data_IF_130202660295
#
_entry.id   IF_130202660295
#
_cell.length_a   1.000
_cell.length_b   1.000
_cell.length_c   1.000
_cell.angle_alpha   90.00
_cell.angle_beta   90.00
_cell.angle_gamma   90.00
#
_symmetry.space_group_name_H-M   'P 1'
#
loop_
_entity.id
_entity.type
_entity.pdbx_description
1 polymer ?
#
# COMPACT_ATOMS: atom_id res chain seq x y z
N UNK A 1 28.60 3.22 4.05
CA UNK A 1 28.00 1.90 3.16
C UNK A 1 26.72 2.33 2.63
N UNK A 2 25.40 2.61 3.86
CA UNK A 2 24.37 2.97 3.84
C UNK A 2 24.18 4.30 2.73
N UNK A 3 24.93 5.30 3.32
CA UNK A 3 24.73 6.64 2.92
C UNK A 3 24.84 6.61 1.43
N UNK A 4 25.77 5.74 0.45
CA UNK A 4 26.08 5.67 -0.81
C UNK A 4 25.09 5.07 -1.32
N UNK A 5 24.35 4.36 -0.91
CA UNK A 5 23.62 3.43 -1.27
C UNK A 5 22.17 4.46 -1.16
N UNK A 6 22.15 4.76 -0.07
CA UNK A 6 20.47 6.19 -0.17
C UNK A 6 20.69 7.19 -1.36
N UNK A 7 22.18 7.75 -1.54
CA UNK A 7 22.58 8.68 -2.54
C UNK A 7 22.32 7.98 -3.85
N UNK A 8 22.15 7.04 -4.36
CA UNK A 8 22.78 6.26 -5.38
C UNK A 8 21.07 5.72 -5.81
N UNK A 9 20.68 5.06 -4.85
CA UNK A 9 19.08 5.10 -4.84
C UNK A 9 18.22 6.68 -5.00
N UNK A 10 18.71 7.30 -4.71
CA UNK A 10 18.07 9.14 -4.82
C UNK A 10 18.30 8.95 -6.13
N UNK A 11 19.39 8.91 -6.84
CA UNK A 11 19.74 9.90 -8.22
C UNK A 11 19.25 8.48 -9.48
N UNK A 12 18.98 7.55 -9.21
CA UNK A 12 18.75 6.08 -9.94
C UNK A 12 17.37 6.47 -9.87
N UNK A 13 16.45 7.23 -9.35
CA UNK A 13 15.16 7.11 -9.00
C UNK A 13 15.10 8.52 -9.95
N UNK A 14 15.78 9.31 -9.86
CA UNK A 14 15.38 10.89 -11.01
C UNK A 14 15.82 10.47 -12.20
N UNK A 15 16.56 9.66 -12.48
CA UNK A 15 16.80 9.10 -14.01
C UNK A 15 15.79 8.06 -14.49
N UNK A 16 15.26 7.27 -13.41
CA UNK A 16 14.25 6.75 -13.82
C UNK A 16 13.07 7.14 -14.23
N UNK A 17 13.13 8.47 -13.34
CA UNK A 17 11.49 9.01 -13.65
C UNK A 17 11.66 10.08 -14.26
N UNK A 18 12.63 10.68 -14.88
CA UNK A 18 13.30 11.51 -16.23
C UNK A 18 12.86 10.77 -17.13
N UNK A 19 13.32 9.61 -17.71
CA UNK A 19 13.45 8.58 -18.81
C UNK A 19 12.51 7.91 -18.46
N UNK A 20 10.61 8.07 -18.12
CA UNK A 20 9.83 7.06 -17.49
C UNK A 20 9.01 6.79 -18.85
N UNK A 21 9.07 8.18 -20.16
CA UNK A 21 8.03 7.56 -21.26
C UNK A 21 9.60 6.96 -22.12
N UNK A 22 10.11 6.87 -22.32
CA UNK A 22 11.25 5.48 -23.05
C UNK A 22 11.20 4.60 -22.50
N UNK A 23 11.90 4.53 -20.55
CA UNK A 23 11.13 3.17 -20.18
C UNK A 23 9.89 2.74 -20.98
N UNK A 24 8.85 3.34 -20.66
CA UNK A 24 7.79 2.54 -20.35
C UNK A 24 6.90 2.43 -22.18
N UNK A 25 7.54 3.03 -22.69
CA UNK A 25 7.66 2.49 -24.35
C UNK A 25 8.05 1.28 -24.64
N UNK A 26 9.49 1.03 -24.28
CA UNK A 26 10.14 -0.21 -24.47
C UNK A 26 9.25 -1.04 -23.46
N UNK A 27 8.91 -0.89 -22.35
CA UNK A 27 8.27 -2.03 -21.66
C UNK A 27 6.32 -2.30 -21.87
N UNK A 28 6.15 -1.72 -22.48
CA UNK A 28 4.43 -1.64 -22.33
C UNK A 28 3.94 -1.08 -21.33
N UNK A 29 4.18 -0.87 -20.31
CA UNK A 29 3.70 0.01 -19.24
C UNK A 29 3.36 1.25 -19.58
N UNK A 30 2.81 1.95 -20.42
CA UNK A 30 2.27 3.28 -20.72
C UNK A 30 0.84 3.01 -20.73
N UNK A 31 -0.36 3.74 -19.72
CA UNK A 31 -1.64 4.01 -19.47
C UNK A 31 -2.03 5.46 -20.25
N UNK A 32 -2.63 4.51 -21.81
CA UNK A 32 -3.24 5.76 -22.82
C UNK A 32 -4.72 6.15 -21.79
N UNK A 33 -4.73 7.48 -22.14
CA UNK A 33 -6.08 8.01 -21.95
C UNK A 33 -7.20 7.33 -22.73
N UNK A 34 -8.55 7.06 -22.33
CA UNK A 34 -9.60 6.31 -22.27
C UNK A 34 -10.47 7.22 -22.13
N UNK A 35 -11.86 7.20 -22.21
CA UNK A 35 -13.03 7.39 -21.87
C UNK A 35 -13.46 7.39 -20.66
N UNK A 36 -12.72 6.45 -19.86
CA UNK A 36 -12.67 5.94 -18.50
C UNK A 36 -11.95 7.03 -17.48
N UNK A 37 -10.87 6.91 -17.95
CA UNK A 37 -9.68 7.69 -17.24
C UNK A 37 -9.98 9.32 -17.13
N UNK A 38 -9.70 9.60 -16.05
CA UNK A 38 -9.97 11.34 -15.89
C UNK A 38 -8.65 12.01 -16.57
N UNK A 39 -7.17 11.09 -16.48
CA UNK A 39 -6.32 11.56 -16.70
C UNK A 39 -6.41 12.15 -18.36
N UNK A 40 -6.11 12.92 -19.10
CA UNK A 40 -5.87 13.63 -20.35
C UNK A 40 -4.41 13.52 -21.20
N UNK A 41 -3.66 12.97 -20.51
CA UNK A 41 -2.12 12.77 -20.65
C UNK A 41 -1.77 11.66 -20.52
N UNK A 42 -0.74 10.66 -21.26
CA UNK A 42 -0.07 9.57 -21.09
C UNK A 42 0.86 9.17 -19.83
N UNK A 43 0.60 8.81 -18.84
CA UNK A 43 1.23 8.29 -17.92
C UNK A 43 1.62 6.96 -17.85
N UNK A 44 2.99 6.69 -17.35
CA UNK A 44 3.76 6.07 -17.16
C UNK A 44 4.01 4.59 -15.59
N UNK A 45 3.48 3.84 -15.85
CA UNK A 45 2.91 2.71 -14.31
C UNK A 45 4.51 2.07 -14.28
N UNK A 46 5.04 3.15 -13.80
CA UNK A 46 7.18 2.64 -13.18
C UNK A 46 7.20 2.36 -11.92
N UNK A 47 5.82 1.88 -11.08
CA UNK A 47 6.33 1.69 -9.56
C UNK A 47 7.35 0.21 -9.34
N UNK A 48 7.14 -0.68 -10.20
CA UNK A 48 7.65 -1.74 -10.26
C UNK A 48 9.40 -1.70 -10.70
N UNK A 49 9.79 -1.02 -11.25
CA UNK A 49 10.95 -0.37 -11.94
C UNK A 49 11.57 0.40 -10.61
N UNK A 50 10.59 1.71 -10.40
CA UNK A 50 11.68 1.91 -9.29
C UNK A 50 11.72 1.84 -8.03
N UNK A 51 10.69 0.31 -7.32
CA UNK A 51 11.29 0.12 -6.32
C UNK A 51 11.99 -1.10 -6.61
N UNK A 52 12.58 -1.86 -8.00
CA UNK A 52 13.42 -2.95 -8.22
C UNK A 52 14.77 -2.30 -7.56
N UNK A 53 14.73 -0.73 -7.51
CA UNK A 53 16.18 -0.80 -7.22
C UNK A 53 16.84 -0.76 -5.82
N UNK A 54 15.73 -0.52 -4.82
CA UNK A 54 15.72 -0.61 -3.54
C UNK A 54 16.02 -1.78 -3.17
N UNK A 55 15.33 -2.94 -3.82
CA UNK A 55 15.09 -4.36 -3.27
C UNK A 55 16.91 -4.91 -3.67
N UNK A 56 17.08 -4.44 -4.75
CA UNK A 56 18.44 -4.84 -5.20
C UNK A 56 19.42 -4.42 -4.47
N UNK A 57 19.19 -3.22 -3.75
CA UNK A 57 20.61 -2.32 -2.90
C UNK A 57 20.45 -3.42 -1.25
N UNK A 58 19.37 -4.01 -1.10
CA UNK A 58 18.82 -4.72 0.21
C UNK A 58 19.54 -5.99 0.23
N UNK A 59 19.33 -6.47 -1.35
CA UNK A 59 20.28 -7.56 -1.93
C UNK A 59 21.89 -7.85 -1.64
N UNK A 60 22.46 -6.66 -1.82
CA UNK A 60 23.59 -6.62 -2.28
C UNK A 60 24.30 -6.28 -0.92
N UNK A 61 23.37 -5.36 0.18
CA UNK A 61 23.78 -5.29 1.53
C UNK A 61 24.11 -6.33 2.10
N UNK A 62 22.63 -7.29 2.13
CA UNK A 62 22.94 -8.46 2.20
C UNK A 62 23.97 -9.77 2.40
N UNK A 63 24.34 -9.63 0.91
CA UNK A 63 25.59 -9.94 0.31
C UNK A 63 26.85 -9.55 1.09
N UNK A 64 26.99 -8.56 1.08
CA UNK A 64 28.15 -8.26 1.49
C UNK A 64 28.34 -8.42 2.86
N UNK A 65 27.59 -8.20 3.78
CA UNK A 65 27.27 -8.11 4.88
C UNK A 65 26.69 -9.51 5.49
N UNK A 66 27.39 -10.69 5.48
CA UNK A 66 27.25 -12.24 6.01
C UNK A 66 26.50 -12.50 6.98
N UNK A 67 26.93 -11.68 7.88
CA UNK A 67 26.31 -11.59 9.09
C UNK A 67 24.35 -11.80 9.24
N UNK A 68 23.87 -10.70 8.20
CA UNK A 68 22.95 -10.75 7.93
C UNK A 68 21.83 -11.96 6.95
N UNK A 69 22.78 -12.48 6.21
CA UNK A 69 22.12 -13.81 5.50
C UNK A 69 21.70 -14.79 6.64
N UNK A 70 20.19 -14.53 6.81
CA UNK A 70 19.71 -15.59 6.96
C UNK A 70 18.71 -16.00 6.25
N UNK A 71 17.41 -16.76 6.66
CA UNK A 71 16.53 -17.68 5.76
C UNK A 71 15.33 -16.78 5.57
N UNK A 72 15.16 -15.79 6.54
CA UNK A 72 13.87 -14.85 6.78
C UNK A 72 14.45 -13.96 5.49
N UNK A 73 15.64 -13.19 5.45
CA UNK A 73 16.04 -12.48 4.87
C UNK A 73 15.98 -12.53 3.40
N UNK A 74 16.22 -13.57 3.35
CA UNK A 74 16.73 -14.26 1.65
C UNK A 74 14.85 -14.81 1.71
N UNK A 75 14.10 -15.22 2.11
CA UNK A 75 12.62 -15.29 2.12
C UNK A 75 11.86 -13.98 1.68
N UNK A 76 12.40 -12.99 2.35
CA UNK A 76 11.65 -11.57 2.12
C UNK A 76 11.97 -11.37 0.93
N UNK A 77 13.40 -11.41 0.47
CA UNK A 77 13.79 -11.10 -1.26
C UNK A 77 12.95 -11.37 -2.34
N UNK A 78 13.27 -12.54 -1.62
CA UNK A 78 12.29 -13.53 -2.85
C UNK A 78 11.25 -13.38 -3.27
N UNK A 79 10.36 -12.77 -2.10
CA UNK A 79 8.62 -12.34 -1.58
C UNK A 79 8.25 -11.32 -3.06
N UNK A 80 9.76 -10.01 -2.69
CA UNK A 80 9.71 -9.11 -2.83
C UNK A 80 9.84 -9.06 -4.42
N UNK A 81 10.85 -9.94 -4.74
CA UNK A 81 11.16 -10.01 -6.39
C UNK A 81 9.70 -10.88 -7.14
N UNK A 82 9.23 -11.58 -6.26
CA UNK A 82 7.43 -12.55 -7.02
C UNK A 82 6.95 -11.77 -6.91
N UNK A 83 6.91 -10.60 -6.22
CA UNK A 83 5.43 -9.17 -5.73
C UNK A 83 5.81 -8.25 -7.05
N UNK A 84 7.00 -7.93 -7.37
CA UNK A 84 8.16 -7.15 -8.80
C UNK A 84 7.44 -7.95 -10.20
N UNK A 85 7.50 -9.45 -10.13
CA UNK A 85 7.38 -9.58 -11.28
C UNK A 85 5.81 -9.78 -11.70
N UNK A 86 5.00 -9.96 -10.71
CA UNK A 86 3.35 -10.16 -10.64
C UNK A 86 3.09 -8.76 -11.44
N UNK A 87 3.10 -7.61 -10.17
CA UNK A 87 2.94 -6.53 -10.57
C UNK A 87 3.35 -5.75 -11.99
N UNK A 88 4.78 -6.01 -12.25
CA UNK A 88 4.93 -5.82 -13.80
C UNK A 88 4.31 -6.91 -14.87
N UNK A 89 3.90 -7.93 -14.61
CA UNK A 89 3.27 -8.39 -15.69
C UNK A 89 1.90 -8.14 -15.71
N UNK A 90 1.59 -7.59 -14.71
CA UNK A 90 -0.61 -6.70 -14.91
C UNK A 90 -0.40 -5.63 -15.11
N UNK A 91 1.03 -4.92 -14.86
CA UNK A 91 1.18 -3.90 -15.79
C UNK A 91 1.56 -3.48 -16.86
N UNK A 92 1.59 -4.57 -17.33
CA UNK A 92 2.19 -4.98 -19.25
C UNK A 92 0.83 -5.49 -19.87
N UNK A 93 0.15 -6.27 -19.43
CA UNK A 93 -0.66 -7.74 -19.63
C UNK A 93 -2.16 -7.75 -19.24
N UNK A 94 -2.16 -6.52 -17.57
CA UNK A 94 -3.43 -6.77 -17.31
C UNK A 94 -4.21 -8.52 -16.79
N UNK A 95 -3.49 -8.83 -15.93
CA UNK A 95 -4.04 -10.32 -15.40
C UNK A 95 -5.73 -10.03 -14.77
N UNK A 96 -6.07 -11.27 -14.84
CA UNK A 96 -7.21 -11.56 -13.76
C UNK A 96 -7.52 -11.32 -12.34
N UNK A 97 -8.33 -10.75 -11.76
CA UNK A 97 -8.23 -10.64 -10.47
C UNK A 97 -8.16 -11.71 -9.61
N UNK A 98 -8.90 -12.90 -10.49
CA UNK A 98 -8.92 -14.01 -9.68
C UNK A 98 -7.18 -14.60 -9.62
N UNK A 99 -6.48 -14.58 -10.53
CA UNK A 99 -4.97 -14.79 -10.95
C UNK A 99 -4.13 -14.10 -10.08
N UNK A 100 -4.30 -12.46 -9.88
CA UNK A 100 -3.61 -11.64 -8.85
C UNK A 100 -3.90 -12.71 -7.46
N UNK A 101 -5.29 -12.74 -7.05
CA UNK A 101 -5.74 -13.45 -5.57
C UNK A 101 -5.08 -14.34 -5.35
N UNK A 102 -4.73 -15.56 -6.65
CA UNK A 102 -4.36 -17.16 -6.19
C UNK A 102 -2.99 -16.97 -6.06
N UNK A 103 -2.10 -15.80 -7.06
CA UNK A 103 -0.69 -15.73 -6.71
C UNK A 103 -0.05 -15.34 -5.12
N UNK A 104 -1.10 -13.96 -5.55
CA UNK A 104 -0.45 -13.59 -3.37
C UNK A 104 -0.87 -14.08 -2.48
N UNK A 105 -1.79 -15.28 -2.88
CA UNK A 105 -1.80 -16.27 -1.61
C UNK A 105 -0.74 -17.32 -1.72
N UNK A 106 -0.23 -17.49 -3.18
CA UNK A 106 0.58 -18.57 -2.72
C UNK A 106 1.90 -18.16 -2.17
N UNK A 107 2.06 -16.83 -2.34
CA UNK A 107 3.36 -15.99 -2.40
C UNK A 107 3.10 -16.04 -0.58
N UNK A 108 2.00 -15.32 0.01
CA UNK A 108 2.22 -14.84 1.59
C UNK A 108 2.30 -16.15 2.54
N UNK A 109 0.73 -16.94 1.61
CA UNK A 109 1.11 -18.40 2.31
C UNK A 109 2.60 -19.12 2.97
N UNK A 110 3.43 -19.52 1.31
CA UNK A 110 4.89 -19.77 2.00
C UNK A 110 5.67 -18.59 2.59
N UNK A 111 5.58 -17.86 2.67
CA UNK A 111 6.44 -16.70 3.33
C UNK A 111 6.53 -16.78 4.73
N UNK A 112 5.02 -16.83 5.23
CA UNK A 112 4.49 -16.69 6.86
C UNK A 112 4.84 -18.01 7.05
N UNK A 113 4.53 -19.46 6.12
CA UNK A 113 4.62 -20.62 6.70
C UNK A 113 6.02 -21.21 7.09
N UNK A 114 7.19 -19.86 6.44
CA UNK A 114 8.72 -19.52 6.05
C UNK A 114 9.05 -19.05 7.65
N UNK A 115 7.98 -18.38 7.99
CA UNK A 115 8.66 -17.23 8.56
C UNK A 115 7.78 -16.85 10.01
N UNK A 116 7.06 -17.63 10.86
CA UNK A 116 6.13 -17.70 12.07
C UNK A 116 6.29 -16.30 12.59
N UNK A 117 6.87 -15.59 12.96
CA UNK A 117 6.58 -14.09 13.15
C UNK A 117 6.10 -13.37 13.07
N UNK A 118 5.67 -13.70 11.50
CA UNK A 118 4.50 -12.76 10.70
C UNK A 118 3.29 -12.98 10.70
N UNK A 119 3.33 -14.19 11.35
CA UNK A 119 1.48 -15.19 11.97
C UNK A 119 0.58 -14.19 13.00
N UNK A 120 -0.51 -13.85 12.57
CA UNK A 120 -1.76 -13.35 13.29
C UNK A 120 -1.96 -14.55 14.20
N UNK A 121 -2.00 -14.95 15.47
CA UNK A 121 -1.53 -15.72 16.17
C UNK A 121 -3.15 -15.22 17.48
N UNK A 122 -2.94 -14.08 17.64
CA UNK A 122 -3.73 -13.52 18.49
C UNK A 122 -4.10 -12.12 18.22
N UNK A 123 -5.92 -11.56 18.28
CA UNK A 123 -6.28 -10.32 18.11
C UNK A 123 -6.44 -9.52 19.50
N UNK A 124 -5.00 -8.48 19.39
CA UNK A 124 -5.41 -7.49 21.19
C UNK A 124 -6.29 -6.46 20.47
N UNK A 125 -7.34 -6.35 21.26
CA UNK A 125 -8.44 -4.96 20.92
C UNK A 125 -7.73 -4.07 22.30
N UNK A 126 -7.93 -2.81 21.55
CA UNK A 126 -7.68 -1.82 22.82
C UNK A 126 -9.06 -1.87 24.03
N UNK A 127 -8.63 -1.69 25.03
CA UNK A 127 -9.66 -2.08 26.28
C UNK A 127 -10.53 -3.25 26.32
N UNK A 128 -10.36 -4.83 25.47
CA UNK A 128 -10.99 -5.39 24.92
C UNK A 128 -9.85 -6.91 25.40
N UNK A 129 -9.93 -8.01 25.90
CA UNK A 129 -9.22 -9.00 25.94
C UNK A 129 -8.81 -9.73 24.60
N UNK A 130 -7.64 -10.06 24.56
CA UNK A 130 -6.77 -10.86 23.53
C UNK A 130 -8.02 -11.76 23.11
N UNK A 131 -7.95 -11.97 21.26
CA UNK A 131 -8.95 -12.90 21.07
C UNK A 131 -7.89 -14.33 20.38
N UNK A 132 -8.03 -15.97 20.99
CA UNK A 132 -7.20 -16.66 20.06
C UNK A 132 -7.64 -16.91 18.87
N UNK A 133 -6.74 -16.81 17.87
CA UNK A 133 -6.77 -17.42 16.28
C UNK A 133 -6.24 -18.42 15.66
N UNK A 134 -5.11 -18.85 16.96
CA UNK A 134 -4.23 -19.81 16.17
C UNK A 134 -4.60 -20.73 15.08
N UNK A 135 -5.72 -21.41 15.06
CA UNK A 135 -6.43 -22.25 14.76
C UNK A 135 -6.23 -21.82 13.40
N UNK A 136 -6.56 -20.25 12.91
CA UNK A 136 -6.21 -19.49 11.25
C UNK A 136 -5.44 -19.07 11.25
N UNK A 137 -4.76 -18.69 12.19
CA UNK A 137 -3.80 -17.39 11.62
C UNK A 137 -3.12 -17.50 10.77
N UNK A 138 -2.36 -18.18 9.87
CA UNK A 138 -1.70 -18.02 8.89
C UNK A 138 -2.77 -17.96 7.23
N UNK A 139 -3.83 -18.27 7.64
CA UNK A 139 -4.83 -17.70 6.42
C UNK A 139 -5.34 -16.73 6.67
N UNK A 140 -5.78 -16.24 8.17
CA UNK A 140 -6.21 -14.87 8.54
C UNK A 140 -5.15 -13.74 8.12
N UNK A 141 -3.88 -13.92 8.23
CA UNK A 141 -2.74 -13.44 7.86
C UNK A 141 -2.52 -12.74 6.18
N UNK A 142 -2.62 -14.19 5.75
CA UNK A 142 -2.64 -14.57 3.98
C UNK A 142 -3.96 -13.02 3.38
N UNK A 143 -5.37 -13.24 4.54
CA UNK A 143 -6.41 -12.74 3.96
C UNK A 143 -5.56 -11.12 4.53
N UNK A 144 -5.39 -10.57 5.28
CA UNK A 144 -5.44 -9.38 5.78
C UNK A 144 -3.80 -8.51 4.77
N UNK A 145 -2.99 -9.05 4.32
CA UNK A 145 -1.98 -8.46 3.51
C UNK A 145 -2.15 -8.95 2.02
N UNK A 146 -3.14 -9.85 1.78
CA UNK A 146 -4.19 -9.51 0.57
C UNK A 146 -5.16 -8.21 0.07
N UNK A 147 -5.46 -8.53 1.71
CA UNK A 147 -6.62 -7.10 1.58
C UNK A 147 -6.24 -5.94 1.22
N UNK A 148 -4.66 -5.44 1.82
CA UNK A 148 -4.16 -4.88 1.60
C UNK A 148 -3.50 -3.94 0.65
N UNK A 149 -3.07 -5.23 -0.20
CA UNK A 149 -2.69 -5.03 -1.68
C UNK A 149 -3.99 -4.51 -2.53
N UNK A 150 -5.17 -5.43 -2.63
CA UNK A 150 -5.88 -4.63 -3.08
C UNK A 150 -6.33 -3.58 -3.03
N UNK A 151 -6.52 -3.23 -1.59
CA UNK A 151 -7.30 -1.67 -1.09
C UNK A 151 -6.27 -1.12 -1.95
N UNK A 152 -4.99 -0.80 -1.82
CA UNK A 152 -3.71 -0.37 -2.22
C UNK A 152 -3.89 -0.32 -3.68
N UNK A 153 -3.95 -1.02 -4.80
CA UNK A 153 -3.95 -1.54 -6.05
C UNK A 153 -5.07 -0.32 -6.56
N UNK A 154 -6.00 -0.58 -5.58
CA UNK A 154 -7.66 0.14 -5.97
C UNK A 154 -7.41 1.45 -5.80
N UNK A 155 -6.50 2.35 -4.51
CA UNK A 155 -6.39 3.66 -4.31
C UNK A 155 -5.55 4.49 -5.65
N UNK A 156 -4.81 3.57 -6.16
CA UNK A 156 -3.71 4.39 -7.71
C UNK A 156 -4.62 4.99 -9.13
N UNK A 157 -5.56 5.53 -8.47
CA UNK A 157 -6.49 5.76 -9.30
C UNK A 157 -6.68 7.26 -9.86
N UNK A 158 -5.98 8.01 -9.17
CA UNK A 158 -5.89 9.54 -8.99
C UNK A 158 -4.47 9.62 -8.64
N UNK A 159 -3.91 11.16 -9.13
CA UNK A 159 -2.55 11.33 -8.80
C UNK A 159 -2.33 11.26 -7.44
N UNK A 160 -1.47 11.14 -6.74
CA UNK A 160 -0.89 11.36 -5.38
C UNK A 160 -1.49 10.54 -3.90
N UNK A 161 -2.78 10.13 -4.66
CA UNK A 161 -3.12 9.66 -3.86
C UNK A 161 -2.88 8.07 -2.91
N UNK A 162 -2.33 7.01 -3.43
CA UNK A 162 -1.65 5.99 -3.15
C UNK A 162 -0.50 6.64 -2.47
N UNK A 163 0.60 7.02 -3.37
CA UNK A 163 1.64 7.56 -3.06
C UNK A 163 1.65 8.19 -1.85
N UNK A 164 0.96 9.02 -1.23
CA UNK A 164 0.58 10.20 0.04
C UNK A 164 0.27 9.05 0.77
N UNK A 165 -0.34 8.08 0.79
CA UNK A 165 -1.24 6.95 1.67
C UNK A 165 -0.03 6.04 1.83
N UNK A 166 1.15 5.71 1.17
CA UNK A 166 2.44 4.75 0.86
C UNK A 166 3.10 5.63 2.29
N UNK A 167 3.58 7.24 1.65
CA UNK A 167 4.51 7.83 2.10
C UNK A 167 4.07 8.41 4.43
N UNK A 168 2.47 8.51 4.13
CA UNK A 168 2.43 8.88 5.69
C UNK A 168 2.98 7.49 6.67
N UNK A 169 2.67 6.09 5.90
CA UNK A 169 2.25 5.02 6.89
C UNK A 169 3.70 4.75 7.06
N UNK A 170 4.88 4.83 6.10
CA UNK A 170 6.33 4.72 5.82
C UNK A 170 6.99 5.68 7.15
N UNK A 171 6.52 6.85 7.14
CA UNK A 171 6.75 7.75 7.85
C UNK A 171 6.90 7.36 9.46
N UNK A 172 5.53 6.64 9.62
CA UNK A 172 4.94 5.97 10.84
C UNK A 172 5.89 4.85 11.10
N UNK A 173 5.77 3.94 10.49
CA UNK A 173 7.31 2.55 10.58
C UNK A 173 8.53 3.68 10.91
N UNK A 174 9.39 4.48 10.19
CA UNK A 174 10.42 5.05 10.40
C UNK A 174 10.61 5.69 11.60
N UNK A 175 9.72 6.72 12.11
CA UNK A 175 9.52 7.56 13.13
C UNK A 175 9.26 6.80 14.52
N UNK A 176 8.29 6.02 14.24
CA UNK A 176 7.74 5.39 15.51
C UNK A 176 7.63 4.21 16.28
N UNK A 177 7.89 3.26 14.67
CA UNK A 177 8.36 1.79 15.29
C UNK A 177 9.66 1.57 15.76
N UNK A 178 9.46 0.84 16.91
CA UNK A 178 11.01 -0.01 17.49
C UNK A 178 11.35 -1.13 16.71
N UNK A 179 12.28 -1.42 16.99
CA UNK A 179 12.51 -3.25 17.27
C UNK A 179 11.74 -3.45 15.55
N UNK A 180 12.04 -2.88 14.79
CA UNK A 180 11.70 -3.22 13.25
C UNK A 180 12.88 -4.67 12.78
N UNK A 181 12.38 -5.35 12.30
CA UNK A 181 12.84 -6.74 11.61
C UNK A 181 13.71 -6.41 10.48
N UNK A 182 13.28 -5.54 9.98
CA UNK A 182 13.96 -5.02 8.95
C UNK A 182 14.77 -3.52 8.91
N UNK A 183 15.88 -3.14 9.31
CA UNK A 183 16.64 -1.98 9.90
C UNK A 183 15.36 -0.64 9.45
N UNK A 184 15.67 0.50 10.17
CA UNK A 184 15.22 1.82 9.67
C UNK A 184 15.89 2.28 8.71
N UNK A 185 17.00 1.89 7.64
CA UNK A 185 18.09 2.56 6.84
C UNK A 185 16.91 1.87 5.41
N UNK A 186 16.55 0.45 5.41
CA UNK A 186 15.82 -0.03 4.64
C UNK A 186 14.61 0.75 4.54
N UNK A 187 13.60 1.55 5.03
CA UNK A 187 12.64 2.03 4.76
C UNK A 187 12.88 3.39 4.64
N UNK A 188 14.06 3.91 4.63
CA UNK A 188 14.50 4.95 4.08
C UNK A 188 14.73 4.67 2.70
N UNK A 189 15.13 3.30 1.99
CA UNK A 189 15.54 3.32 0.43
C UNK A 189 14.05 3.19 0.05
N UNK A 190 12.87 2.83 0.44
CA UNK A 190 11.23 3.07 0.21
C UNK A 190 11.16 4.50 -0.18
N UNK A 191 11.21 5.08 1.08
CA UNK A 191 10.88 6.73 1.80
C UNK A 191 11.02 7.53 0.27
N UNK A 192 12.40 7.32 -0.21
CA UNK A 192 13.18 8.01 -0.77
C UNK A 192 12.85 8.25 -2.37
N UNK A 193 13.26 6.49 -3.06
CA UNK A 193 11.82 6.76 -4.27
C UNK A 193 10.43 7.29 -4.39
N UNK A 194 9.48 6.98 -3.17
CA UNK A 194 8.53 7.68 -3.49
C UNK A 194 8.14 8.70 -3.12
N UNK A 195 9.26 9.33 -2.51
CA UNK A 195 9.25 11.50 -2.48
C UNK A 195 9.59 11.69 -3.47
N UNK A 196 10.32 11.26 -4.23
CA UNK A 196 10.62 11.62 -5.54
C UNK A 196 9.51 11.51 -6.38
N UNK A 197 8.99 9.81 -7.10
CA UNK A 197 7.90 9.57 -7.76
C UNK A 197 6.42 10.77 -6.96
N UNK A 198 6.49 10.99 -5.89
CA UNK A 198 5.03 11.87 -5.78
C UNK A 198 5.56 13.39 -6.55
N UNK A 199 6.63 14.09 -6.31
CA UNK A 199 6.95 15.12 -7.62
C UNK A 199 6.38 14.85 -9.07
N UNK A 200 6.94 13.84 -9.84
CA UNK A 200 6.53 13.34 -10.86
C UNK A 200 4.67 13.02 -11.21
N UNK A 201 4.18 12.72 -9.79
CA UNK A 201 3.10 11.67 -10.04
C UNK A 201 2.05 12.99 -10.02
N UNK A 202 1.89 14.17 -9.48
CA UNK A 202 1.71 15.32 -9.00
C UNK A 202 1.59 15.74 -10.36
N UNK A 203 2.32 15.95 -11.34
CA UNK A 203 2.30 16.09 -12.64
C UNK A 203 1.37 15.26 -13.72
N UNK A 204 0.79 14.37 -12.93
CA UNK A 204 0.33 13.17 -14.26
C UNK A 204 1.26 12.53 -14.92
N UNK A 205 2.75 12.07 -14.83
CA UNK A 205 3.27 11.66 -15.84
C UNK A 205 3.84 10.04 -15.51
N UNK A 206 3.47 9.32 -14.19
CA UNK A 206 3.68 8.68 -13.29
C UNK A 206 2.61 7.76 -12.51
N UNK A 207 2.34 6.86 -12.78
CA UNK A 207 1.78 5.88 -11.82
C UNK A 207 2.43 4.96 -10.82
N UNK A 208 2.09 4.96 -9.50
CA UNK A 208 2.72 3.34 -9.19
C UNK A 208 2.48 2.11 -10.12
N UNK A 209 1.36 1.66 -10.46
CA UNK A 209 0.81 0.22 -10.75
C UNK A 209 0.84 -0.36 -10.11
N UNK A 210 0.01 -1.93 -10.38
CA UNK A 210 -0.07 -2.85 -9.63
C UNK A 210 1.46 -3.20 -9.00
N UNK A 211 2.42 -3.40 -10.11
CA UNK A 211 3.91 -3.69 -8.86
C UNK A 211 4.28 -2.58 -7.88
N UNK A 212 4.07 -1.75 -7.93
CA UNK A 212 4.53 -0.63 -7.07
C UNK A 212 3.49 -0.47 -5.52
N UNK A 213 2.16 -0.70 -5.89
CA UNK A 213 1.29 -0.74 -5.24
C UNK A 213 1.86 -2.54 -3.80
N UNK A 214 1.89 -3.09 -4.93
CA UNK A 214 1.76 -4.87 -4.23
C UNK A 214 3.21 -4.87 -3.32
N UNK A 215 4.57 -4.17 -3.73
CA UNK A 215 5.28 -3.95 -3.03
C UNK A 215 5.38 -3.62 -1.96
N UNK A 216 4.51 -2.36 -2.04
CA UNK A 216 4.64 -1.26 -0.41
C UNK A 216 3.70 -2.02 0.16
N UNK A 217 2.59 -2.36 -0.04
CA UNK A 217 1.63 -3.15 0.68
C UNK A 217 1.66 -3.87 1.27
N UNK A 218 2.17 -5.00 0.31
CA UNK A 218 3.53 -6.07 1.16
C UNK A 218 4.33 -5.61 2.47
N UNK A 219 5.09 -4.87 2.19
CA UNK A 219 5.88 -3.83 3.04
C UNK A 219 5.45 -3.66 4.41
N UNK A 220 4.45 -2.54 3.91
CA UNK A 220 3.39 -2.18 4.74
C UNK A 220 2.57 -3.65 6.14
N UNK A 221 2.43 -4.47 5.59
CA UNK A 221 1.64 -5.39 6.14
C UNK A 221 2.29 -6.44 7.07
N UNK A 222 3.72 -6.16 6.31
CA UNK A 222 4.40 -7.18 7.55
C UNK A 222 5.15 -6.49 8.59
N UNK A 223 5.20 -5.04 8.91
CA UNK A 223 5.55 -4.26 9.42
C UNK A 223 4.73 -4.11 10.64
N UNK A 224 3.63 -3.86 9.87
CA UNK A 224 2.13 -3.76 11.07
C UNK A 224 1.99 -5.11 12.03
N UNK A 225 1.83 -5.94 11.13
CA UNK A 225 1.95 -7.86 11.86
C UNK A 225 3.37 -7.82 13.14
N UNK A 226 4.12 -7.53 12.31
CA UNK A 226 5.33 -7.98 13.05
C UNK A 226 5.44 -6.70 14.70
N UNK A 227 4.89 -5.24 14.76
CA UNK A 227 4.78 -4.79 15.59
C UNK A 227 3.70 -5.03 16.38
N UNK A 228 2.31 -5.27 15.77
CA UNK A 228 1.49 -5.73 16.73
C UNK A 228 1.90 -7.41 17.47
N UNK A 229 2.52 -7.89 16.80
CA UNK A 229 2.94 -9.02 17.19
C UNK A 229 3.82 -9.19 18.35
N UNK A 230 4.95 -8.18 18.29
CA UNK A 230 6.08 -7.95 19.38
C UNK A 230 5.40 -6.89 20.73
N UNK A 231 4.53 -5.64 20.16
CA UNK A 231 4.16 -4.82 20.93
C UNK A 231 2.83 -4.56 20.73
N UNK A 232 1.80 -5.52 21.23
CA UNK A 232 0.03 -5.26 21.42
C UNK A 232 -0.50 -4.29 22.06
N UNK A 233 0.24 -3.82 23.17
CA UNK A 233 -0.46 -2.88 23.84
C UNK A 233 0.17 -1.04 23.00
N UNK A 234 0.98 -1.25 22.14
CA UNK A 234 1.12 -0.35 21.55
C UNK A 234 0.58 -0.10 20.35
N UNK A 235 0.45 -1.66 19.69
CA UNK A 235 -0.13 -1.51 18.06
C UNK A 235 -1.10 -2.94 18.44
N UNK A 236 -2.27 -2.62 18.77
CA UNK A 236 -3.45 -2.98 18.66
C UNK A 236 -4.12 -3.47 17.34
N UNK A 237 -4.89 -4.51 17.07
CA UNK A 237 -5.66 -4.58 16.25
C UNK A 237 -6.63 -3.58 15.82
N UNK A 238 -6.82 -2.88 16.93
CA UNK A 238 -7.61 -1.35 16.66
C UNK A 238 -7.00 -0.36 15.95
N UNK A 239 -5.77 -0.45 16.60
CA UNK A 239 -5.03 0.70 15.55
C UNK A 239 -4.79 0.60 14.52
N UNK A 240 -4.73 -0.95 14.31
CA UNK A 240 -4.51 -1.00 12.59
C UNK A 240 -5.80 -0.96 11.64
N UNK A 241 -6.80 -1.41 12.45
CA UNK A 241 -8.45 -1.10 11.89
C UNK A 241 -8.25 0.04 11.89
N UNK A 242 -7.78 1.46 12.76
CA UNK A 242 -8.12 2.82 12.43
C UNK A 242 -7.40 3.40 11.33
N UNK A 243 -6.32 2.85 11.51
CA UNK A 243 -5.23 3.49 10.14
C UNK A 243 -5.59 2.93 8.88
N UNK A 244 -6.38 1.90 8.71
CA UNK A 244 -6.22 0.90 7.52
C UNK A 244 -7.96 1.02 6.76
N UNK A 245 -8.43 1.78 7.95
CA UNK A 245 -10.04 2.54 7.77
C UNK A 245 -10.77 2.41 6.27
N UNK A 246 -10.33 4.06 6.45
CA UNK A 246 -10.80 4.71 4.92
C UNK A 246 -10.54 3.60 3.73
N UNK A 247 -9.64 3.10 3.34
CA UNK A 247 -9.46 2.43 2.15
C UNK A 247 -9.83 1.17 2.41
N UNK A 248 -10.03 0.61 3.48
CA UNK A 248 -10.78 -0.68 3.76
C UNK A 248 -12.08 -0.64 3.71
N UNK A 249 -12.67 -0.06 4.01
CA UNK A 249 -14.04 0.63 3.80
C UNK A 249 -14.86 0.85 2.56
N UNK A 250 -14.30 1.54 1.88
CA UNK A 250 -14.24 2.14 0.57
C UNK A 250 -14.32 0.88 -0.58
N UNK A 251 -13.01 -0.16 -0.24
CA UNK A 251 -13.00 -1.11 -0.90
C UNK A 251 -14.31 -2.02 -0.69
N UNK A 252 -14.45 -2.68 0.12
CA UNK A 252 -15.51 -3.09 0.56
C UNK A 252 -17.07 -2.57 0.18
N UNK A 253 -17.29 -1.19 0.72
CA UNK A 253 -18.29 -0.68 0.29
C UNK A 253 -18.62 -0.98 -1.50
N UNK A 254 -17.46 -0.73 -2.43
CA UNK A 254 -17.66 -0.59 -3.94
C UNK A 254 -17.74 -2.17 -4.15
N UNK A 255 -16.67 -3.35 -3.52
CA UNK A 255 -17.28 -5.04 -3.57
C UNK A 255 -18.93 -5.35 -3.85
N UNK A 256 -19.31 -4.61 -2.04
CA UNK A 256 -20.56 -5.32 -1.68
C UNK A 256 -21.85 -4.40 -3.15
N UNK A 257 -21.26 -3.37 -3.51
CA UNK A 257 -22.32 -2.80 -4.72
C UNK A 257 -22.56 -3.36 -5.88
N UNK A 258 -21.13 -4.23 -6.32
CA UNK A 258 -20.59 -4.82 -7.54
C UNK A 258 -21.81 -6.27 -7.44
N UNK A 259 -21.05 -6.82 -5.99
CA UNK A 259 -22.13 -8.30 -6.35
C UNK A 259 -23.51 -7.55 -6.02
N UNK A 260 -24.03 -7.17 -5.42
CA UNK A 260 -25.44 -6.54 -5.51
C UNK A 260 -26.03 -6.07 -6.79
N UNK A 261 -25.35 -5.42 -7.63
CA UNK A 261 -25.91 -4.90 -8.89
C UNK A 261 -25.76 -5.84 -9.97
N UNK A 262 -24.66 -5.82 -9.98
CA UNK A 262 -23.81 -6.15 -11.23
C UNK A 262 -23.18 -7.87 -11.26
N UNK A 263 -23.36 -8.43 -10.15
CA UNK A 263 -22.79 -9.76 -10.17
C UNK A 263 -21.16 -9.61 -11.05
N UNK A 264 -20.75 -8.66 -11.39
CA UNK A 264 -19.08 -8.82 -11.81
C UNK A 264 -18.56 -7.79 -10.57
N UNK A 265 -18.33 -8.67 -9.57
CA UNK A 265 -17.63 -7.90 -8.48
C UNK A 265 -15.53 -7.49 -9.05
N UNK A 266 -15.15 -7.99 -10.14
CA UNK A 266 -13.56 -7.48 -10.44
C UNK A 266 -13.45 -6.43 -11.37
N UNK A 267 -15.05 -5.51 -11.80
CA UNK A 267 -14.83 -4.70 -13.24
C UNK A 267 -14.31 -3.28 -12.07
N UNK A 268 -13.67 -2.57 -13.14
CA UNK A 268 -13.30 -1.63 -13.30
C UNK A 268 -13.94 -0.42 -12.99
N UNK A 269 -14.28 0.54 -11.88
CA UNK A 269 -15.11 1.84 -12.23
C UNK A 269 -15.19 2.80 -11.66
N UNK A 270 -15.80 4.02 -11.49
CA UNK A 270 -15.37 5.15 -10.62
C UNK A 270 -16.12 5.27 -9.44
N UNK A 271 -16.50 4.57 -9.07
CA UNK A 271 -17.13 4.33 -7.32
C UNK A 271 -16.69 4.13 -6.35
N UNK A 272 -15.12 4.54 -6.50
CA UNK A 272 -14.39 4.79 -5.19
C UNK A 272 -14.82 6.03 -4.95
N UNK A 273 -14.15 6.01 -3.23
CA UNK A 273 -14.27 7.79 -2.25
C UNK A 273 -13.46 8.78 -3.34
N UNK A 274 -12.24 8.33 -3.77
CA UNK A 274 -11.41 9.58 -4.43
C UNK A 274 -11.67 9.80 -5.82
N UNK A 275 -12.54 8.74 -6.81
CA UNK A 275 -13.22 10.03 -7.96
C UNK A 275 -14.86 10.35 -7.63
N UNK A 276 -15.05 10.24 -6.58
CA UNK A 276 -16.76 10.92 -6.34
C UNK A 276 -15.69 11.90 -5.55
N UNK A 277 -15.19 11.82 -4.95
CA UNK A 277 -14.82 13.60 -4.95
C UNK A 277 -14.00 14.26 -5.50
N UNK A 278 -12.71 13.77 -6.56
CA UNK A 278 -12.50 14.13 -7.51
C UNK A 278 -13.80 15.00 -8.26
N UNK A 279 -14.19 14.07 -9.25
CA UNK A 279 -15.00 14.12 -10.17
C UNK A 279 -16.58 15.85 -9.15
N UNK A 280 -16.61 16.10 -7.92
CA UNK A 280 -17.21 16.78 -6.54
C UNK A 280 -16.64 18.45 -6.55
N UNK A 281 -15.17 18.09 -6.27
CA UNK A 281 -14.29 19.13 -5.96
C UNK A 281 -13.41 19.68 -6.68
N UNK A 282 -13.04 18.73 -7.86
CA UNK A 282 -11.77 19.01 -8.35
C UNK A 282 -10.66 17.74 -7.63
N UNK A 283 -9.56 17.57 -8.47
CA UNK A 283 -7.82 17.08 -8.04
C UNK A 283 -7.55 17.51 -6.81
N UNK A 284 -7.74 19.19 -6.66
CA UNK A 284 -6.29 19.58 -5.58
C UNK A 284 -7.29 19.44 -4.65
N UNK A 285 -8.35 19.59 -4.13
CA UNK A 285 -9.31 19.66 -3.17
C UNK A 285 -9.36 17.88 -2.57
N UNK A 286 -9.27 17.03 -3.46
CA UNK A 286 -9.72 15.66 -3.31
C UNK A 286 -8.12 15.54 -2.75
N UNK A 287 -7.22 15.48 -2.74
CA UNK A 287 -5.85 15.03 -2.65
C UNK A 287 -5.85 15.73 -0.86
N UNK A 288 -6.26 17.12 -0.69
CA UNK A 288 -5.97 18.07 0.82
C UNK A 288 -6.71 17.46 1.54
N UNK A 289 -7.96 16.71 1.01
CA UNK A 289 -9.47 16.14 2.18
C UNK A 289 -8.89 14.67 2.12
N UNK A 290 -8.27 14.11 1.38
CA UNK A 290 -7.85 12.73 1.63
C UNK A 290 -6.01 12.76 2.39
N UNK A 291 -5.14 13.14 2.34
CA UNK A 291 -4.21 13.60 3.33
C UNK A 291 -4.29 13.50 4.63
N UNK A 292 -5.36 14.77 4.52
CA UNK A 292 -6.09 15.04 6.15
C UNK A 292 -6.22 13.63 6.55
N UNK A 293 -7.08 13.03 5.81
CA UNK A 293 -7.86 11.86 6.55
C UNK A 293 -6.36 10.77 7.05
N UNK A 294 -5.51 10.66 6.22
CA UNK A 294 -4.80 9.55 6.53
C UNK A 294 -3.52 10.22 7.53
N UNK A 295 -2.94 11.31 7.44
CA UNK A 295 -2.25 11.97 8.12
C UNK A 295 -2.64 11.88 10.03
N UNK A 296 -4.09 12.77 9.77
CA UNK A 296 -4.56 13.10 10.70
C UNK A 296 -5.01 11.63 11.74
N UNK A 297 -5.27 10.70 10.93
CA UNK A 297 -5.75 9.09 11.60
C UNK A 297 -4.09 8.32 12.06
N UNK A 298 -2.99 8.57 11.40
CA UNK A 298 -1.55 8.11 11.46
C UNK A 298 -1.67 9.01 13.05
N UNK A 299 -1.56 10.42 13.09
CA UNK A 299 -0.86 11.25 14.51
C UNK A 299 -2.03 10.47 15.17
N UNK A 300 -3.37 10.81 15.60
CA UNK A 300 -4.59 10.66 16.59
C UNK A 300 -4.43 8.77 16.89
N UNK A 301 -4.42 7.93 16.35
CA UNK A 301 -3.94 6.44 16.57
C UNK A 301 -2.35 6.06 17.06
N UNK A 302 -1.55 6.78 17.61
CA UNK A 302 -0.36 7.15 18.11
C UNK A 302 -0.31 7.61 18.81
N UNK A 303 -0.21 9.28 18.88
CA UNK A 303 -0.44 10.09 19.95
C UNK A 303 -1.77 10.70 20.95
N UNK A 304 -2.72 9.92 20.43
CA UNK A 304 -3.85 10.16 21.44
C UNK A 304 -4.59 8.65 21.49
N UNK A 305 -4.17 7.38 21.94
CA UNK A 305 -4.20 6.10 21.54
C UNK A 305 -6.18 6.01 22.49
N UNK A 306 -5.99 6.43 23.80
CA UNK A 306 -6.86 6.92 24.35
C UNK A 306 -8.25 6.37 23.33
N UNK A 307 -8.25 7.85 22.51
CA UNK A 307 -9.24 8.07 22.26
C UNK A 307 -9.88 7.46 20.31
N UNK A 308 -8.79 6.58 20.32
CA UNK A 308 -9.24 5.13 19.40
C UNK A 308 -10.44 4.84 18.54
N UNK A 309 -11.22 4.49 19.84
CA UNK A 309 -12.59 4.22 19.15
C UNK A 309 -13.43 5.42 18.60
N UNK A 310 -13.21 6.67 19.00
CA UNK A 310 -13.55 7.72 18.92
C UNK A 310 -13.11 8.24 17.95
N UNK A 311 -11.83 7.95 17.49
CA UNK A 311 -11.37 8.20 15.86
C UNK A 311 -12.06 7.09 14.94
N UNK A 312 -12.15 5.96 15.66
CA UNK A 312 -12.81 5.34 14.28
C UNK A 312 -14.13 5.83 14.15
N UNK A 313 -15.04 6.28 15.08
CA UNK A 313 -16.57 6.53 14.98
C UNK A 313 -16.69 7.71 14.01
N UNK A 314 -15.65 8.72 14.38
CA UNK A 314 -15.44 10.06 13.50
C UNK A 314 -15.09 10.00 11.71
N UNK A 315 -14.65 9.04 11.79
CA UNK A 315 -13.99 8.55 10.61
C UNK A 315 -15.54 7.72 9.67
N UNK A 316 -15.87 7.03 10.27
CA UNK A 316 -17.24 6.42 9.83
C UNK A 316 -18.19 7.57 9.26
N UNK A 317 -18.35 8.66 10.06
CA UNK A 317 -19.29 9.50 10.17
C UNK A 317 -18.70 10.74 8.96
N UNK A 318 -17.67 10.34 8.95
CA UNK A 318 -16.93 11.10 7.89
C UNK A 318 -17.22 10.75 6.53
N UNK A 319 -16.56 9.44 6.04
CA UNK A 319 -16.62 8.50 5.43
C UNK A 319 -18.51 8.95 4.65
N UNK A 320 -19.40 8.30 5.37
CA UNK A 320 -20.70 8.71 5.34
C UNK A 320 -21.02 9.99 4.56
N UNK A 321 -20.69 10.71 5.79
CA UNK A 321 -20.91 11.93 5.12
C UNK A 321 -20.60 12.87 3.65
N UNK A 322 -19.14 12.36 3.78
CA UNK A 322 -18.58 12.87 2.34
C UNK A 322 -19.12 11.80 1.24
N UNK A 323 -19.67 10.55 1.26
CA UNK A 323 -19.98 9.90 0.25
C UNK A 323 -21.55 10.30 -0.04
N UNK A 324 -22.15 10.68 1.02
CA UNK A 324 -23.65 11.45 0.65
C UNK A 324 -23.85 12.86 0.05
N UNK A 325 -22.50 13.94 0.11
CA UNK A 325 -22.67 14.53 -0.36
C UNK A 325 -22.09 14.84 -1.89
N UNK A 326 -21.05 13.57 -1.85
CA UNK A 326 -21.21 13.42 -3.19
C UNK A 326 -21.95 12.83 -3.87
N UNK A 327 -22.74 12.22 -3.51
CA UNK A 327 -24.10 11.25 -4.46
C UNK A 327 -25.03 11.99 -4.66
N UNK A 328 -25.48 13.01 -4.01
CA UNK A 328 -26.05 14.44 -3.92
C UNK A 328 -26.21 14.95 -5.01
N UNK A 329 -25.53 15.07 -5.70
CA UNK A 329 -24.61 15.98 -6.98
C UNK A 329 -25.27 15.51 -8.30
N UNK A 330 -25.06 14.07 -8.23
CA UNK A 330 -25.37 12.86 -9.19
C UNK A 330 -26.76 12.74 -9.71
N UNK A 331 -27.73 13.55 -9.37
CA UNK A 331 -29.41 13.44 -9.76
C UNK A 331 -29.35 15.20 -10.34
#
# INVERSE_FOLDING_TARGET
MYLISLLTIFLISIFILNSSLKIGGLLKIIDYPNKRKLNKNKAVKIGSILFAFPILSILILTFINQSLLNIEIISLIFVFLCLFIIGFVDDSISLSATKKIFLYFIISFLFIKLNSRFEINSLNFYFFEAKDIKSIGIYFTCFCIISLIIASDLMDGINLNAGIFFLSKLLVIFFIFNDLFISKEFVLFLIIPLAVFLIYNFRGKVYLGTGGTCVLAFFLSLNFIEQANNFPNFLSATHILAILLIPGIDMIRVFLIRFFKNGKIFTPDKRHLHHLLENKFGINKTIVILSFLYISTDFISFYLYDFIYYLILIQIISFITILRVCTKTIK
#
